data_IF_046294879826
#
_entry.id   IF_046294879826
#
_cell.length_a   1.000
_cell.length_b   1.000
_cell.length_c   1.000
_cell.angle_alpha   90.00
_cell.angle_beta   90.00
_cell.angle_gamma   90.00
#
_symmetry.space_group_name_H-M   'P 1'
#
loop_
_entity.id
_entity.type
_entity.pdbx_description
1 polymer ?
#
# COMPACT_ATOMS: atom_id res chain seq x y z
N UNK A 1 3.49 3.86 -41.88
CA UNK A 1 3.84 4.69 -40.51
C UNK A 1 4.65 4.26 -39.48
N UNK A 2 6.17 3.83 -39.15
CA UNK A 2 7.23 2.59 -38.73
C UNK A 2 6.32 3.06 -37.29
N UNK A 3 6.34 1.82 -36.46
CA UNK A 3 6.35 2.37 -34.96
C UNK A 3 8.10 2.45 -34.63
N UNK A 4 8.10 3.40 -34.50
CA UNK A 4 9.60 3.78 -33.33
C UNK A 4 9.67 3.30 -32.45
N UNK A 5 10.08 2.27 -31.86
CA UNK A 5 10.22 1.67 -30.77
C UNK A 5 11.69 2.16 -30.61
N UNK A 6 11.52 2.36 -28.55
CA UNK A 6 12.34 3.20 -27.69
C UNK A 6 13.52 2.08 -27.01
N UNK A 7 14.83 2.18 -27.13
CA UNK A 7 15.66 1.38 -26.78
C UNK A 7 16.33 2.30 -25.42
N UNK A 8 16.69 1.63 -24.31
CA UNK A 8 17.75 1.97 -22.93
C UNK A 8 18.86 1.17 -23.23
N UNK A 9 19.67 2.13 -23.18
CA UNK A 9 21.09 1.37 -23.92
C UNK A 9 22.27 1.90 -22.56
N UNK A 10 23.10 1.03 -22.45
CA UNK A 10 24.32 1.14 -21.48
C UNK A 10 25.66 0.95 -22.70
N UNK A 11 26.08 2.34 -23.07
CA UNK A 11 27.54 2.17 -23.99
C UNK A 11 28.75 2.79 -23.25
N UNK A 12 29.95 2.35 -23.27
CA UNK A 12 30.98 2.70 -23.10
C UNK A 12 31.74 3.67 -24.13
N UNK A 13 32.17 5.04 -24.18
CA UNK A 13 33.12 5.60 -24.97
C UNK A 13 34.72 5.35 -24.86
N UNK A 14 35.29 5.97 -25.79
CA UNK A 14 36.57 4.92 -26.23
C UNK A 14 37.92 5.33 -24.86
N UNK A 15 37.40 6.69 -24.36
CA UNK A 15 38.02 6.51 -23.16
C UNK A 15 37.73 6.10 -22.26
N UNK A 16 36.61 5.21 -21.97
CA UNK A 16 36.31 4.00 -21.15
C UNK A 16 35.40 4.27 -20.22
N UNK A 17 34.78 6.12 -20.35
CA UNK A 17 33.29 6.32 -19.85
C UNK A 17 31.89 5.60 -20.49
N UNK A 18 31.46 5.25 -19.40
CA UNK A 18 30.20 4.69 -19.41
C UNK A 18 28.87 5.64 -19.69
N UNK A 19 28.19 5.36 -20.53
CA UNK A 19 26.78 6.85 -21.06
C UNK A 19 25.93 5.78 -20.64
N UNK A 20 24.54 6.21 -20.48
CA UNK A 20 23.91 5.30 -20.42
C UNK A 20 21.99 6.41 -20.95
N UNK A 21 21.62 5.63 -21.64
CA UNK A 21 20.74 6.75 -22.60
C UNK A 21 19.37 6.01 -22.88
N UNK A 22 18.40 6.59 -23.82
CA UNK A 22 17.51 6.12 -24.56
C UNK A 22 17.59 6.44 -25.81
N UNK A 23 17.34 5.94 -26.77
CA UNK A 23 17.45 5.94 -27.90
C UNK A 23 15.91 5.45 -28.57
N UNK A 24 15.72 6.20 -29.75
CA UNK A 24 14.08 5.82 -30.58
C UNK A 24 15.09 5.06 -32.08
N UNK A 25 14.18 3.88 -32.65
CA UNK A 25 14.70 3.40 -33.52
C UNK A 25 13.81 2.10 -33.68
N UNK A 26 13.50 2.00 -35.45
CA UNK A 26 12.79 1.18 -35.46
C UNK A 26 13.32 -0.42 -35.74
N UNK A 27 14.33 -0.54 -35.07
CA UNK A 27 14.80 -2.25 -34.84
C UNK A 27 16.34 -1.79 -33.72
N UNK A 28 16.63 -3.23 -33.25
CA UNK A 28 17.24 -3.44 -32.12
C UNK A 28 19.22 -3.43 -32.99
N UNK A 29 18.67 -3.55 -34.45
CA UNK A 29 19.94 -3.38 -35.34
C UNK A 29 20.04 -1.88 -35.73
N UNK A 30 18.96 -0.94 -36.06
CA UNK A 30 19.07 0.26 -36.33
C UNK A 30 19.53 1.38 -34.94
N UNK A 31 19.18 0.39 -33.58
CA UNK A 31 19.73 1.42 -32.42
C UNK A 31 21.05 1.30 -32.05
N UNK A 32 21.41 -0.37 -32.22
CA UNK A 32 22.90 -0.51 -32.24
C UNK A 32 24.10 0.26 -33.61
N UNK A 33 23.63 0.49 -34.92
CA UNK A 33 23.93 1.26 -35.72
C UNK A 33 23.90 2.96 -35.14
N UNK A 34 22.75 3.19 -34.86
CA UNK A 34 22.95 4.56 -34.02
C UNK A 34 23.83 5.10 -33.05
N UNK A 35 24.13 4.69 -32.16
CA UNK A 35 25.33 4.22 -31.19
C UNK A 35 26.57 3.91 -31.52
N UNK A 36 26.71 3.42 -33.02
CA UNK A 36 28.25 3.24 -33.20
C UNK A 36 29.24 4.35 -34.12
N UNK A 37 27.18 5.16 -34.75
CA UNK A 37 27.70 6.25 -35.41
C UNK A 37 27.79 7.47 -34.31
N UNK A 38 27.67 7.64 -32.91
CA UNK A 38 27.83 8.07 -32.03
C UNK A 38 29.16 7.78 -31.38
N UNK A 39 29.86 7.20 -32.06
CA UNK A 39 31.40 6.44 -30.99
C UNK A 39 31.03 5.98 -29.72
N UNK A 40 29.96 5.42 -30.07
CA UNK A 40 29.40 4.52 -28.58
C UNK A 40 29.39 3.18 -28.67
N UNK A 41 29.84 2.43 -27.77
CA UNK A 41 29.71 1.03 -28.06
C UNK A 41 29.23 0.06 -26.73
N UNK A 42 27.71 -0.01 -27.03
CA UNK A 42 26.70 -0.45 -26.92
C UNK A 42 27.16 -2.08 -26.19
N UNK A 43 27.40 -2.09 -24.47
CA UNK A 43 27.59 -3.04 -23.82
C UNK A 43 26.51 -3.62 -23.44
N UNK A 44 24.86 -2.43 -23.02
CA UNK A 44 23.55 -3.40 -22.71
C UNK A 44 22.45 -3.05 -23.58
N UNK A 45 21.71 -3.29 -24.57
CA UNK A 45 20.74 -2.71 -25.38
C UNK A 45 19.22 -3.44 -25.32
N UNK A 46 18.27 -2.88 -24.28
CA UNK A 46 17.17 -3.46 -23.93
C UNK A 46 15.80 -2.28 -24.37
N UNK A 47 15.22 -3.24 -24.61
CA UNK A 47 13.56 -2.32 -25.08
C UNK A 47 13.32 -1.55 -23.90
N UNK A 48 13.29 -0.31 -24.42
CA UNK A 48 13.23 0.74 -22.74
C UNK A 48 12.02 0.31 -22.67
N UNK A 49 11.37 0.49 -21.80
CA UNK A 49 10.18 0.17 -21.14
C UNK A 49 9.16 1.14 -21.09
N UNK A 50 8.01 0.78 -21.27
CA UNK A 50 7.23 2.41 -21.61
C UNK A 50 7.22 3.13 -20.82
N UNK A 51 6.53 4.71 -21.30
CA UNK A 51 6.37 5.71 -20.07
C UNK A 51 5.44 4.98 -18.82
N UNK A 52 4.31 4.39 -19.06
CA UNK A 52 3.58 3.49 -17.55
C UNK A 52 4.69 2.57 -16.70
N UNK A 53 5.91 2.03 -17.24
CA UNK A 53 6.83 2.07 -16.80
C UNK A 53 7.62 2.68 -15.63
N UNK A 54 8.06 3.92 -16.06
CA UNK A 54 8.59 4.97 -15.45
C UNK A 54 7.68 5.12 -14.26
N UNK A 55 6.49 5.08 -14.79
CA UNK A 55 5.11 5.41 -12.99
C UNK A 55 5.18 4.13 -12.86
N UNK A 56 6.21 3.26 -12.42
CA UNK A 56 5.85 2.39 -11.21
C UNK A 56 6.50 2.89 -10.39
N UNK A 57 5.56 2.82 -9.15
CA UNK A 57 5.72 3.60 -8.02
C UNK A 57 6.38 2.67 -7.05
N UNK A 58 7.72 3.17 -6.18
CA UNK A 58 8.70 2.45 -5.58
C UNK A 58 7.63 1.59 -4.78
N UNK A 59 8.08 0.77 -4.07
CA UNK A 59 7.26 0.00 -3.04
C UNK A 59 7.92 0.32 -1.49
N UNK A 60 6.62 0.81 -0.48
CA UNK A 60 7.62 0.89 0.43
C UNK A 60 9.09 1.10 0.95
N UNK A 61 9.29 -0.63 0.98
CA UNK A 61 10.09 -1.07 0.67
C UNK A 61 11.73 -0.82 0.26
N UNK A 62 11.51 -0.67 -1.02
CA UNK A 62 12.31 -0.03 -1.83
C UNK A 62 12.87 1.16 -1.59
N UNK A 63 11.58 2.00 -1.49
CA UNK A 63 12.30 3.54 -1.32
C UNK A 63 12.88 3.79 0.40
N UNK A 64 12.54 2.84 1.49
CA UNK A 64 13.38 2.46 2.80
C UNK A 64 14.59 1.67 2.63
N UNK A 65 14.64 1.23 1.59
CA UNK A 65 16.16 0.50 1.47
C UNK A 65 16.99 1.71 0.50
N UNK A 66 16.32 2.48 -0.76
CA UNK A 66 17.51 3.30 -1.07
C UNK A 66 17.32 4.70 -0.12
N UNK A 67 16.44 4.88 0.82
CA UNK A 67 16.83 6.07 1.76
C UNK A 67 17.88 5.60 2.44
N UNK A 68 18.15 4.76 3.08
CA UNK A 68 18.77 3.51 3.93
C UNK A 68 20.40 4.09 3.17
N UNK A 69 20.70 3.27 1.80
CA UNK A 69 21.92 3.64 1.23
C UNK A 69 21.89 4.97 1.46
N UNK A 70 21.23 5.59 0.77
CA UNK A 70 21.28 7.40 1.08
C UNK A 70 21.87 7.57 2.22
N UNK A 71 21.39 7.57 3.05
CA UNK A 71 22.03 7.72 4.47
C UNK A 71 23.27 7.17 4.52
N UNK A 72 23.71 6.00 4.69
CA UNK A 72 24.95 5.50 5.00
C UNK A 72 26.19 6.38 4.46
N UNK A 73 25.89 6.55 2.76
CA UNK A 73 26.61 7.56 2.11
C UNK A 73 26.67 9.14 2.38
N UNK A 74 25.96 9.43 3.44
CA UNK A 74 25.78 10.75 3.76
C UNK A 74 26.18 10.93 5.18
N UNK A 75 26.44 9.87 5.81
CA UNK A 75 26.84 9.50 7.15
C UNK A 75 28.10 9.43 7.48
N UNK A 76 29.26 8.43 6.05
CA UNK A 76 30.21 8.67 5.31
C UNK A 76 31.24 9.60 5.00
N UNK A 77 30.07 11.28 5.05
CA UNK A 77 31.01 12.36 4.74
C UNK A 77 30.61 12.66 3.26
N UNK A 78 29.99 11.79 2.40
CA UNK A 78 30.17 12.11 1.25
C UNK A 78 29.12 13.31 0.78
N UNK A 79 29.41 14.11 -0.20
CA UNK A 79 28.50 15.24 -0.81
C UNK A 79 27.42 14.62 -1.15
N UNK A 80 25.99 15.48 -1.09
CA UNK A 80 24.54 14.68 -1.95
C UNK A 80 24.75 14.43 -3.20
N UNK A 81 25.58 15.12 -4.26
CA UNK A 81 26.04 14.71 -5.28
C UNK A 81 26.63 13.41 -6.28
N UNK A 82 27.49 13.42 -4.92
CA UNK A 82 28.03 12.56 -4.98
C UNK A 82 27.90 11.17 -4.58
N UNK A 83 27.57 10.97 -3.39
CA UNK A 83 25.95 10.29 -2.92
C UNK A 83 25.38 9.70 -3.98
N UNK A 84 24.37 9.68 -4.57
CA UNK A 84 23.46 9.98 -5.44
C UNK A 84 24.09 9.50 -6.99
N UNK A 85 25.48 9.58 -7.21
CA UNK A 85 26.15 8.91 -8.24
C UNK A 85 26.70 7.55 -8.26
N UNK A 86 26.96 7.53 -6.55
CA UNK A 86 27.02 6.17 -6.22
C UNK A 86 25.96 4.78 -6.13
N UNK A 87 24.65 5.47 -5.94
CA UNK A 87 23.56 5.07 -5.98
C UNK A 87 22.79 4.00 -6.46
N UNK A 88 23.60 4.10 -8.12
CA UNK A 88 22.75 2.88 -8.61
C UNK A 88 23.40 1.71 -8.43
N UNK A 89 24.75 1.76 -8.12
CA UNK A 89 25.38 -0.04 -7.73
C UNK A 89 25.21 -0.59 -6.32
N UNK A 90 24.49 0.45 -5.37
CA UNK A 90 23.80 -0.22 -4.22
C UNK A 90 22.70 -0.37 -3.70
N UNK A 91 21.57 0.61 -4.81
CA UNK A 91 19.85 0.48 -4.38
C UNK A 91 18.98 -0.12 -5.08
N UNK A 92 18.22 -1.04 -4.96
CA UNK A 92 17.33 -1.52 -5.62
C UNK A 92 17.12 -1.00 -7.15
N UNK A 93 17.20 -2.00 -8.01
CA UNK A 93 16.61 -1.53 -9.32
C UNK A 93 15.45 -0.74 -9.61
N UNK A 94 14.90 -0.57 -9.01
CA UNK A 94 13.39 0.41 -9.01
C UNK A 94 14.13 1.69 -8.58
N UNK A 95 15.17 1.89 -8.41
CA UNK A 95 15.49 3.30 -8.13
C UNK A 95 16.47 3.98 -9.23
N UNK A 96 17.05 2.93 -10.08
CA UNK A 96 17.83 3.09 -10.97
C UNK A 96 17.16 4.09 -12.56
N UNK A 97 15.97 4.01 -12.64
CA UNK A 97 15.38 4.69 -13.13
C UNK A 97 14.95 6.24 -13.69
N UNK A 98 15.37 6.55 -11.83
CA UNK A 98 14.76 7.88 -10.96
C UNK A 98 15.89 8.65 -10.91
N UNK A 99 17.24 7.69 -10.57
CA UNK A 99 18.49 8.59 -9.90
C UNK A 99 19.43 9.36 -10.77
N UNK A 100 19.21 9.26 -12.14
CA UNK A 100 19.88 10.19 -13.06
C UNK A 100 19.21 11.36 -12.70
N UNK A 101 17.88 11.16 -12.92
CA UNK A 101 17.07 12.71 -13.18
C UNK A 101 17.33 13.87 -11.93
N UNK A 102 17.24 12.85 -10.42
CA UNK A 102 17.49 13.45 -9.34
C UNK A 102 19.02 13.69 -8.93
N UNK A 103 19.86 13.08 -9.69
CA UNK A 103 21.31 13.74 -9.45
C UNK A 103 21.73 14.71 -10.20
N UNK A 104 20.49 14.78 -11.58
CA UNK A 104 20.74 16.34 -12.71
C UNK A 104 20.14 17.23 -11.50
N UNK A 105 19.04 16.84 -10.88
CA UNK A 105 19.01 17.99 -10.58
C UNK A 105 19.47 18.84 -9.28
N UNK A 106 19.79 17.78 -8.05
CA UNK A 106 21.11 18.04 -7.46
C UNK A 106 22.11 18.74 -8.30
N UNK A 107 22.85 18.37 -8.98
CA UNK A 107 24.06 19.16 -9.88
C UNK A 107 23.50 20.31 -10.25
N UNK A 108 22.59 20.92 -10.56
CA UNK A 108 21.96 22.22 -11.26
C UNK A 108 22.05 23.02 -9.86
N UNK A 109 22.00 22.79 -8.64
CA UNK A 109 22.22 23.72 -7.24
C UNK A 109 20.29 23.25 -7.01
N UNK A 110 19.58 22.15 -6.97
CA UNK A 110 18.39 22.20 -6.32
C UNK A 110 18.58 21.35 -5.25
N UNK A 111 17.80 21.69 -3.82
CA UNK A 111 18.22 20.82 -2.92
C UNK A 111 17.52 19.24 -2.76
N UNK A 112 18.11 18.70 -2.11
CA UNK A 112 17.74 17.17 -2.44
C UNK A 112 16.10 16.77 -1.87
N UNK A 113 15.33 18.11 -1.33
CA UNK A 113 14.46 17.75 -0.97
C UNK A 113 13.26 18.15 -2.21
N UNK A 114 13.62 19.61 -3.06
CA UNK A 114 13.61 19.66 -4.15
C UNK A 114 13.47 19.23 -5.18
N UNK A 115 14.86 18.33 -5.16
CA UNK A 115 14.97 17.32 -6.38
C UNK A 115 13.91 15.85 -6.06
N UNK A 116 13.90 15.77 -4.90
CA UNK A 116 13.13 14.53 -4.67
C UNK A 116 11.23 14.54 -4.69
N UNK A 117 10.58 16.06 -4.94
CA UNK A 117 9.45 16.62 -5.14
C UNK A 117 9.27 16.84 -6.73
N UNK A 118 10.18 17.11 -7.58
CA UNK A 118 10.55 17.19 -8.89
C UNK A 118 10.61 15.25 -9.72
N UNK A 119 11.08 14.71 -8.68
CA UNK A 119 11.44 13.57 -9.25
C UNK A 119 9.86 13.06 -9.24
N UNK A 120 9.23 12.14 -10.42
CA UNK A 120 8.38 11.07 -10.16
C UNK A 120 8.18 10.20 -9.40
N UNK A 121 8.93 10.56 -8.47
CA UNK A 121 8.57 9.23 -7.52
C UNK A 121 7.68 9.73 -6.53
N UNK A 122 6.84 8.80 -6.06
CA UNK A 122 5.68 8.34 -4.84
C UNK A 122 6.79 8.65 -3.55
N UNK A 123 6.95 10.02 -3.48
CA UNK A 123 7.61 9.95 -2.17
C UNK A 123 6.36 10.35 -1.06
N UNK A 124 6.03 9.69 -0.06
CA UNK A 124 5.39 10.47 1.14
C UNK A 124 5.96 11.49 1.76
N UNK A 125 4.61 12.94 1.82
CA UNK A 125 4.99 14.26 2.41
C UNK A 125 5.65 14.38 3.68
N UNK A 126 5.72 13.15 4.59
CA UNK A 126 6.48 13.40 6.01
C UNK A 126 7.99 12.84 5.18
N UNK A 127 8.30 12.62 4.37
CA UNK A 127 9.77 11.94 4.02
C UNK A 127 9.99 13.28 3.39
N UNK A 128 9.86 13.89 2.76
CA UNK A 128 9.92 15.28 1.84
C UNK A 128 9.92 16.35 2.91
N UNK A 129 9.13 16.35 3.69
CA UNK A 129 8.74 17.64 5.31
C UNK A 129 10.62 17.01 6.35
N UNK A 130 10.45 15.74 6.08
CA UNK A 130 11.88 15.52 7.15
C UNK A 130 13.40 15.89 6.46
N UNK A 131 13.70 15.33 4.99
CA UNK A 131 14.66 15.59 4.24
C UNK A 131 15.01 17.44 4.30
N UNK A 132 13.29 17.97 3.91
CA UNK A 132 13.80 20.08 3.81
C UNK A 132 14.30 20.33 5.21
N UNK A 133 13.88 19.30 6.44
CA UNK A 133 14.07 20.30 7.72
C UNK A 133 15.80 19.53 7.66
N UNK A 134 16.44 18.34 7.27
CA UNK A 134 17.48 18.39 7.26
C UNK A 134 18.41 19.42 6.79
N UNK A 135 18.15 19.74 5.85
CA UNK A 135 18.85 20.52 4.35
C UNK A 135 18.75 21.62 5.00
N UNK A 136 17.68 22.35 5.52
CA UNK A 136 17.85 23.58 6.05
C UNK A 136 19.56 23.85 7.63
N UNK A 137 18.91 22.48 8.27
CA UNK A 137 19.93 22.57 9.35
C UNK A 137 21.04 21.65 8.79
N UNK A 138 21.90 21.65 9.83
CA UNK A 138 23.49 20.88 9.50
C UNK A 138 23.18 19.00 10.10
N UNK A 139 21.83 18.37 9.69
CA UNK A 139 21.76 17.10 9.94
C UNK A 139 20.94 16.29 8.64
N UNK A 140 21.25 16.62 7.89
CA UNK A 140 20.84 16.22 6.53
C UNK A 140 21.28 14.53 6.69
N UNK A 141 22.02 14.25 6.54
CA UNK A 141 22.26 12.43 7.03
C UNK A 141 21.47 11.66 8.30
N UNK A 142 21.14 12.98 8.92
CA UNK A 142 20.59 11.89 10.49
C UNK A 142 18.90 12.15 9.76
N UNK A 143 18.43 13.21 9.10
CA UNK A 143 17.11 13.50 8.35
C UNK A 143 16.61 12.31 7.29
N UNK A 144 17.59 11.85 6.87
CA UNK A 144 17.43 10.70 5.32
C UNK A 144 17.64 9.58 6.52
N UNK A 145 18.34 9.60 7.51
CA UNK A 145 18.34 8.21 8.14
C UNK A 145 17.02 8.35 8.86
N UNK A 146 16.22 8.68 9.33
CA UNK A 146 15.39 8.93 10.29
C UNK A 146 14.04 8.61 9.43
N UNK A 147 13.65 9.71 7.79
CA UNK A 147 13.27 8.74 7.02
C UNK A 147 12.86 7.74 6.57
N UNK A 148 14.24 6.75 6.31
CA UNK A 148 14.35 5.78 5.93
C UNK A 148 13.53 4.98 7.23
N UNK A 149 14.12 5.16 8.50
CA UNK A 149 13.31 4.35 9.49
C UNK A 149 11.87 3.94 9.54
N UNK A 150 11.41 5.29 9.09
CA UNK A 150 10.08 5.33 9.16
C UNK A 150 9.37 4.41 8.08
N UNK A 151 9.99 4.79 6.86
CA UNK A 151 9.55 3.92 5.81
C UNK A 151 10.12 2.26 6.53
N UNK A 152 10.58 1.76 7.00
CA UNK A 152 11.08 0.55 7.74
C UNK A 152 10.12 0.15 8.19
N UNK A 153 9.55 0.88 9.11
CA UNK A 153 8.34 0.67 9.98
C UNK A 153 6.84 0.51 9.43
N UNK A 154 7.09 1.30 8.06
CA UNK A 154 5.73 1.49 7.56
C UNK A 154 5.59 0.05 6.69
N UNK A 155 7.06 -0.49 6.12
CA UNK A 155 6.67 -1.74 5.24
C UNK A 155 6.78 -3.17 6.06
N UNK A 156 7.59 -2.93 7.40
CA UNK A 156 7.30 -4.04 7.99
C UNK A 156 5.79 -4.67 8.74
N UNK A 157 5.17 -3.15 8.75
CA UNK A 157 3.97 -3.77 9.19
C UNK A 157 2.91 -3.67 8.09
N UNK A 158 3.07 -3.55 7.40
CA UNK A 158 2.27 -3.58 5.36
C UNK A 158 2.71 -5.39 5.61
N UNK A 159 3.88 -5.76 5.29
CA UNK A 159 4.17 -7.08 5.28
C UNK A 159 3.87 -7.85 5.93
N UNK A 160 3.68 -7.57 7.84
CA UNK A 160 3.35 -8.46 8.77
C UNK A 160 1.49 -8.44 8.37
N UNK A 161 1.02 -8.00 7.69
CA UNK A 161 -0.78 -7.86 7.74
C UNK A 161 -0.52 -8.38 6.62
N UNK A 162 0.02 -8.18 5.13
CA UNK A 162 0.15 -9.65 4.39
C UNK A 162 0.82 -10.78 4.24
N UNK A 163 1.29 -10.71 5.06
CA UNK A 163 1.88 -12.38 5.61
C UNK A 163 0.60 -13.12 6.36
N UNK A 164 0.02 -12.37 7.19
CA UNK A 164 -1.48 -12.53 8.59
C UNK A 164 -2.36 -13.31 7.28
N UNK A 165 -2.42 -12.83 5.88
CA UNK A 165 -3.63 -12.46 4.99
C UNK A 165 -3.32 -13.96 4.18
N UNK A 166 -2.66 -14.31 3.94
CA UNK A 166 -1.79 -15.22 2.91
C UNK A 166 -2.90 -16.47 3.46
N UNK A 167 -2.59 -17.02 4.51
CA UNK A 167 -3.77 -18.55 4.90
C UNK A 167 -5.19 -18.10 4.76
N UNK A 168 -5.83 -17.30 5.06
CA UNK A 168 -7.12 -16.68 5.31
C UNK A 168 -7.41 -16.88 3.47
N UNK A 169 -6.51 -16.41 2.65
CA UNK A 169 -6.70 -16.04 1.39
C UNK A 169 -6.71 -17.69 0.51
N UNK A 170 -5.83 -18.40 0.64
CA UNK A 170 -6.06 -19.59 0.47
C UNK A 170 -6.96 -21.06 0.80
N UNK A 171 -7.43 -20.48 2.22
CA UNK A 171 -8.03 -21.27 2.86
C UNK A 171 -9.89 -20.52 1.35
N UNK A 172 -10.02 -19.81 1.73
CA UNK A 172 -11.27 -18.67 1.02
C UNK A 172 -11.36 -19.68 -0.39
N UNK A 173 -10.18 -19.61 -1.50
CA UNK A 173 -9.72 -20.21 -2.74
C UNK A 173 -10.30 -21.71 -2.77
N UNK A 174 -9.61 -22.30 -1.78
CA UNK A 174 -9.72 -23.85 -2.07
C UNK A 174 -11.42 -23.70 -1.19
N UNK A 175 -11.77 -24.01 -0.11
CA UNK A 175 -13.22 -23.88 0.20
C UNK A 175 -14.26 -23.50 -0.67
N UNK A 176 -13.81 -21.99 -1.63
CA UNK A 176 -14.88 -21.54 -2.69
C UNK A 176 -14.90 -22.58 -3.60
N UNK A 177 -13.42 -22.66 -4.47
CA UNK A 177 -13.11 -24.18 -5.49
C UNK A 177 -13.98 -25.51 -5.50
N UNK A 178 -13.67 -26.25 -3.94
CA UNK A 178 -14.18 -27.21 -3.75
C UNK A 178 -16.00 -27.34 -4.17
N UNK A 179 -16.72 -26.12 -2.88
CA UNK A 179 -17.74 -26.32 -3.27
C UNK A 179 -18.48 -25.56 -4.47
N UNK A 180 -17.77 -25.01 -5.57
CA UNK A 180 -17.87 -24.38 -6.43
C UNK A 180 -18.02 -25.77 -7.63
N UNK A 181 -16.74 -26.76 -7.23
CA UNK A 181 -17.01 -28.12 -8.57
C UNK A 181 -17.99 -28.86 -7.53
N UNK A 182 -18.47 -29.00 -6.77
CA UNK A 182 -19.93 -29.69 -5.36
C UNK A 182 -20.97 -29.81 -6.26
N UNK A 183 -21.56 -27.99 -6.37
CA UNK A 183 -22.83 -27.42 -6.76
C UNK A 183 -22.50 -27.26 -8.09
N UNK A 184 -21.79 -26.91 -8.76
CA UNK A 184 -21.40 -26.58 -10.19
C UNK A 184 -21.20 -27.87 -11.49
N UNK A 185 -20.96 -29.08 -10.61
CA UNK A 185 -20.84 -30.33 -11.12
C UNK A 185 -21.30 -31.61 -10.63
N UNK A 186 -20.59 -31.55 -9.33
CA UNK A 186 -21.51 -32.88 -8.84
C UNK A 186 -22.87 -32.88 -8.33
N UNK A 187 -23.44 -31.86 -8.30
CA UNK A 187 -25.14 -31.76 -7.71
C UNK A 187 -25.81 -31.97 -9.05
N UNK A 188 -25.25 -31.04 -10.13
CA UNK A 188 -26.35 -31.51 -11.90
C UNK A 188 -26.09 -32.85 -12.31
N UNK A 189 -25.03 -33.61 -11.97
CA UNK A 189 -24.94 -35.06 -12.51
C UNK A 189 -25.68 -35.76 -12.08
N UNK A 190 -25.81 -35.82 -10.25
CA UNK A 190 -26.78 -36.63 -9.83
C UNK A 190 -28.27 -35.91 -10.14
N UNK A 191 -28.72 -34.80 -10.22
CA UNK A 191 -29.80 -34.36 -10.36
C UNK A 191 -30.43 -34.69 -11.98
N UNK A 192 -29.96 -35.53 -12.90
CA UNK A 192 -29.94 -35.97 -14.16
C UNK A 192 -29.81 -37.12 -13.88
N UNK A 193 -29.28 -38.05 -13.26
CA UNK A 193 -29.32 -39.24 -12.99
C UNK A 193 -30.85 -39.37 -12.26
N UNK A 194 -30.86 -38.62 -11.40
CA UNK A 194 -32.59 -38.80 -10.58
C UNK A 194 -33.87 -38.20 -11.64
N UNK A 195 -33.70 -37.68 -12.49
CA UNK A 195 -34.60 -37.30 -13.38
C UNK A 195 -34.95 -38.83 -14.41
N UNK A 196 -33.58 -39.15 -14.82
CA UNK A 196 -33.56 -40.18 -15.81
C UNK A 196 -34.18 -41.62 -15.45
N UNK A 197 -34.23 -41.58 -13.74
CA UNK A 197 -35.15 -42.74 -12.97
C UNK A 197 -36.58 -42.03 -12.87
N UNK A 198 -37.03 -40.90 -13.46
CA UNK A 198 -38.38 -40.74 -13.00
C UNK A 198 -38.76 -40.45 -11.76
N UNK A 199 -37.80 -40.02 -11.18
CA UNK A 199 -38.26 -39.77 -10.00
C UNK A 199 -38.14 -37.81 -9.53
N UNK A 200 -39.31 -37.38 -8.42
CA UNK A 200 -39.57 -36.34 -8.38
C UNK A 200 -37.83 -35.75 -7.40
N UNK A 201 -37.43 -34.57 -7.81
CA UNK A 201 -36.31 -33.77 -6.72
C UNK A 201 -36.53 -33.81 -5.51
N UNK A 202 -35.62 -34.02 -4.78
CA UNK A 202 -36.05 -33.38 -3.22
C UNK A 202 -36.28 -31.73 -3.19
N UNK A 203 -37.29 -31.68 -2.15
CA UNK A 203 -37.17 -29.56 -1.99
C UNK A 203 -35.86 -29.26 -1.85
N UNK A 204 -34.98 -30.03 -1.14
CA UNK A 204 -33.65 -29.42 -0.93
C UNK A 204 -32.33 -29.56 -1.82
N UNK A 205 -32.66 -30.41 -2.66
CA UNK A 205 -32.04 -30.47 -3.95
C UNK A 205 -32.44 -29.76 -4.94
N UNK A 206 -33.50 -29.44 -5.79
CA UNK A 206 -34.23 -28.44 -6.43
C UNK A 206 -33.78 -26.83 -6.12
N UNK A 207 -33.92 -26.73 -4.25
CA UNK A 207 -33.67 -25.41 -3.98
C UNK A 207 -32.25 -25.09 -4.41
N UNK A 208 -31.03 -25.99 -4.14
CA UNK A 208 -29.63 -25.80 -4.46
C UNK A 208 -29.66 -25.80 -5.55
N UNK A 209 -30.54 -26.47 -6.35
CA UNK A 209 -30.46 -26.78 -7.82
C UNK A 209 -30.87 -25.27 -8.67
N UNK A 210 -32.05 -24.90 -8.30
CA UNK A 210 -32.49 -23.62 -8.80
C UNK A 210 -31.89 -22.57 -8.04
N UNK A 211 -31.34 -22.62 -7.04
CA UNK A 211 -30.44 -21.47 -7.11
C UNK A 211 -28.91 -21.72 -7.46
N UNK A 212 -28.34 -22.57 -7.46
CA UNK A 212 -27.10 -22.33 -8.74
C UNK A 212 -27.59 -21.82 -10.44
N UNK A 213 -28.83 -22.42 -10.68
CA UNK A 213 -28.60 -22.09 -11.77
C UNK A 213 -29.26 -20.50 -12.25
N UNK A 214 -30.01 -19.70 -11.19
CA UNK A 214 -30.10 -18.23 -10.95
C UNK A 214 -28.52 -18.10 -11.12
N UNK A 215 -27.67 -18.22 -9.90
CA UNK A 215 -26.18 -17.95 -9.72
C UNK A 215 -25.72 -18.10 -11.11
N UNK A 216 -25.78 -18.75 -11.83
CA UNK A 216 -25.13 -18.73 -13.54
C UNK A 216 -25.51 -17.62 -14.24
N UNK A 217 -27.08 -17.89 -14.39
CA UNK A 217 -27.70 -16.92 -15.15
C UNK A 217 -27.30 -15.47 -15.04
N UNK A 218 -27.34 -14.89 -13.93
CA UNK A 218 -27.21 -13.95 -12.84
C UNK A 218 -25.53 -13.44 -12.95
N UNK A 219 -24.70 -14.49 -13.31
CA UNK A 219 -23.72 -14.49 -13.17
C UNK A 219 -22.49 -13.48 -13.88
N UNK A 220 -23.36 -12.97 -15.15
CA UNK A 220 -22.50 -12.09 -15.79
C UNK A 220 -23.47 -10.76 -15.68
N UNK A 221 -24.66 -10.32 -15.51
CA UNK A 221 -25.32 -8.78 -15.27
C UNK A 221 -25.23 -8.56 -13.46
N UNK A 222 -24.83 -9.54 -12.60
CA UNK A 222 -24.51 -9.22 -11.74
C UNK A 222 -22.97 -8.68 -11.08
N UNK A 223 -21.92 -9.61 -12.59
CA UNK A 223 -20.83 -9.11 -12.31
C UNK A 223 -20.59 -7.58 -12.85
N UNK A 224 -21.10 -7.54 -13.61
CA UNK A 224 -20.77 -5.93 -14.52
C UNK A 224 -21.93 -5.34 -13.98
N UNK A 225 -22.71 -5.12 -13.06
CA UNK A 225 -23.60 -4.54 -12.28
C UNK A 225 -22.46 -4.44 -10.82
N UNK A 226 -22.04 -5.15 -10.41
CA UNK A 226 -20.96 -5.17 -9.24
C UNK A 226 -19.79 -4.34 -9.62
N UNK A 227 -19.39 -4.77 -10.77
CA UNK A 227 -17.95 -3.79 -11.33
C UNK A 227 -18.66 -1.91 -11.28
N UNK A 228 -19.79 -2.15 -11.94
CA UNK A 228 -20.03 -0.31 -11.95
C UNK A 228 -20.71 0.17 -10.63
N UNK A 229 -20.86 -0.96 -9.73
CA UNK A 229 -20.77 -0.28 -8.43
C UNK A 229 -19.84 -0.30 -8.03
N UNK A 230 -18.66 -0.86 -8.02
CA UNK A 230 -17.81 -0.56 -7.15
C UNK A 230 -16.81 0.44 -7.94
N UNK A 231 -16.83 0.53 -9.51
CA UNK A 231 -16.23 2.06 -10.12
C UNK A 231 -17.10 2.99 -9.57
N UNK A 232 -18.43 2.99 -9.36
CA UNK A 232 -18.99 4.27 -8.79
C UNK A 232 -18.54 4.61 -7.29
N UNK A 233 -18.58 3.35 -6.45
CA UNK A 233 -18.19 3.41 -4.98
C UNK A 233 -16.51 4.25 -4.91
N UNK A 234 -15.70 3.31 -5.77
CA UNK A 234 -14.35 4.16 -5.65
C UNK A 234 -14.58 5.32 -5.91
N UNK A 235 -14.81 6.14 -7.39
CA UNK A 235 -15.04 7.36 -7.66
C UNK A 235 -15.56 7.85 -6.25
N UNK A 236 -17.02 8.10 -5.93
CA UNK A 236 -17.19 8.77 -4.79
C UNK A 236 -16.69 8.84 -3.49
N UNK A 237 -15.55 7.81 -3.41
CA UNK A 237 -14.56 7.46 -2.40
C UNK A 237 -13.64 8.24 -2.60
N UNK A 238 -13.02 8.49 -3.90
CA UNK A 238 -11.83 8.97 -4.41
C UNK A 238 -11.88 11.25 -4.20
N UNK A 239 -13.59 11.30 -4.36
CA UNK A 239 -13.66 12.26 -3.64
C UNK A 239 -13.74 13.07 -2.51
N UNK A 240 -13.11 14.23 -2.45
CA UNK A 240 -12.48 14.82 -1.23
C UNK A 240 -14.09 14.55 0.03
N UNK A 241 -15.02 15.22 -0.37
CA UNK A 241 -16.49 14.45 0.80
C UNK A 241 -16.56 13.34 1.05
N UNK A 242 -16.47 12.52 0.09
CA UNK A 242 -16.85 11.11 -0.02
C UNK A 242 -16.13 10.55 0.77
N UNK A 243 -14.67 10.70 0.49
CA UNK A 243 -13.63 9.97 1.35
C UNK A 243 -13.65 9.98 3.19
N UNK A 244 -14.16 11.55 3.70
CA UNK A 244 -14.13 11.70 4.64
C UNK A 244 -15.66 10.80 5.26
N UNK A 245 -16.19 11.26 4.67
CA UNK A 245 -17.84 10.47 5.04
C UNK A 245 -17.79 9.40 5.06
N UNK A 246 -17.44 8.25 4.23
CA UNK A 246 -16.97 7.01 4.43
C UNK A 246 -15.88 6.40 5.25
N UNK A 247 -14.71 7.74 5.67
CA UNK A 247 -13.97 6.84 6.56
C UNK A 247 -14.25 7.11 8.14
N UNK A 248 -15.47 8.40 8.00
CA UNK A 248 -16.28 8.49 9.67
C UNK A 248 -17.07 7.14 9.62
N UNK A 249 -17.86 6.98 8.50
CA UNK A 249 -18.70 5.48 9.07
C UNK A 249 -17.94 4.36 9.26
N UNK A 250 -16.54 4.03 8.37
CA UNK A 250 -15.94 3.13 8.87
C UNK A 250 -15.24 3.28 10.54
N UNK A 251 -15.11 4.37 10.93
CA UNK A 251 -14.50 4.55 12.07
C UNK A 251 -15.42 4.12 13.77
N UNK A 252 -16.58 4.33 12.84
CA UNK A 252 -17.71 4.14 13.71
C UNK A 252 -17.96 2.63 13.82
N UNK A 253 -17.52 1.59 13.08
CA UNK A 253 -17.93 -0.04 12.91
C UNK A 253 -16.09 -0.26 14.49
N UNK A 254 -17.17 -1.17 15.09
CA UNK A 254 -16.43 -1.73 16.46
C UNK A 254 -14.83 -2.57 16.29
N UNK A 255 -14.69 -2.96 14.97
CA UNK A 255 -13.60 -3.71 14.78
C UNK A 255 -12.65 -3.05 13.62
N UNK A 256 -13.10 -2.55 12.70
CA UNK A 256 -12.15 -1.97 11.37
C UNK A 256 -12.17 -0.75 11.90
N UNK A 257 -13.03 0.01 12.52
CA UNK A 257 -13.09 1.57 13.01
C UNK A 257 -11.58 1.48 14.43
N UNK A 258 -11.40 0.33 15.25
CA UNK A 258 -10.63 0.48 16.13
C UNK A 258 -9.35 0.42 15.61
N UNK A 259 -9.28 -0.55 14.44
CA UNK A 259 -7.79 -0.77 13.73
C UNK A 259 -7.36 0.63 12.68
N UNK A 260 -8.43 1.19 12.36
CA UNK A 260 -8.07 2.01 11.66
C UNK A 260 -7.64 3.37 12.36
N UNK A 261 -8.07 3.47 13.67
CA UNK A 261 -8.13 4.57 14.35
C UNK A 261 -6.53 4.43 15.21
N UNK A 262 -6.48 3.55 15.21
CA UNK A 262 -4.36 2.77 16.27
C UNK A 262 -3.42 3.18 15.04
N UNK A 263 -3.86 2.63 13.80
CA UNK A 263 -3.29 2.69 12.61
C UNK A 263 -2.79 4.21 12.47
N UNK A 264 -3.89 5.06 12.02
CA UNK A 264 -3.50 6.22 11.58
C UNK A 264 -2.93 7.33 13.00
N UNK A 265 -3.32 6.98 14.06
CA UNK A 265 -2.30 7.39 15.14
C UNK A 265 -1.28 6.98 15.27
N UNK A 266 -0.74 5.97 15.19
CA UNK A 266 0.50 5.53 14.95
C UNK A 266 1.28 6.06 13.87
N UNK A 267 0.88 6.24 12.41
CA UNK A 267 1.38 7.21 11.67
C UNK A 267 1.29 8.79 11.63
N UNK A 268 0.59 9.21 12.38
CA UNK A 268 0.60 10.98 12.93
C UNK A 268 1.50 10.52 13.74
N UNK A 269 1.67 9.76 15.00
CA UNK A 269 2.77 10.10 16.08
C UNK A 269 3.87 9.86 15.55
N UNK A 270 4.17 8.60 15.09
CA UNK A 270 5.72 8.70 14.22
C UNK A 270 6.14 9.84 13.11
N UNK A 271 5.00 10.02 12.93
CA UNK A 271 5.60 11.55 11.66
C UNK A 271 5.73 12.68 12.28
N UNK A 272 5.08 13.04 13.15
CA UNK A 272 4.99 14.35 14.33
C UNK A 272 6.61 14.00 15.09
N UNK A 273 6.70 13.10 16.00
CA UNK A 273 8.01 12.54 16.27
C UNK A 273 9.31 12.65 15.69
N UNK A 274 9.22 12.32 13.99
CA UNK A 274 10.22 12.63 13.18
C UNK A 274 10.78 14.02 12.58
N UNK A 275 9.20 14.59 12.58
CA UNK A 275 9.46 16.42 11.93
C UNK A 275 9.87 16.88 13.15
N UNK A 276 9.38 16.75 14.74
CA UNK A 276 9.89 17.34 15.41
C UNK A 276 11.53 17.27 16.22
N UNK A 277 11.76 16.01 15.86
CA UNK A 277 12.93 15.41 15.89
C UNK A 277 14.13 16.33 15.25
N UNK A 278 13.83 16.38 13.92
CA UNK A 278 14.56 17.26 12.78
C UNK A 278 14.09 18.63 12.71
N UNK A 279 13.45 18.86 13.75
CA UNK A 279 13.67 20.90 13.80
C UNK A 279 12.62 21.34 13.53
N UNK A 280 11.79 20.47 12.65
CA UNK A 280 10.53 21.40 12.20
C UNK A 280 9.69 22.22 12.96
N UNK A 281 9.24 23.13 13.12
CA UNK A 281 8.00 23.90 13.95
C UNK A 281 6.60 23.17 13.78
N UNK A 282 6.10 23.22 14.76
CA UNK A 282 5.10 22.06 15.20
C UNK A 282 3.61 22.34 14.22
N UNK A 283 3.56 23.85 14.00
CA UNK A 283 2.45 23.79 12.84
C UNK A 283 2.85 23.49 11.49
N UNK A 284 3.75 23.07 11.18
CA UNK A 284 4.13 22.41 9.64
C UNK A 284 3.96 20.97 10.02
N UNK A 285 4.79 20.59 11.03
CA UNK A 285 4.71 19.37 11.36
C UNK A 285 3.67 18.59 11.69
N UNK A 286 2.67 19.36 12.04
CA UNK A 286 1.14 19.13 11.80
C UNK A 286 0.84 18.88 10.44
N UNK A 287 0.73 19.57 9.80
CA UNK A 287 0.28 19.80 8.32
C UNK A 287 0.66 18.68 7.58
N UNK A 288 2.53 18.12 7.93
CA UNK A 288 2.77 16.82 7.18
C UNK A 288 2.42 15.43 7.78
N UNK A 289 2.18 15.48 8.98
CA UNK A 289 1.64 14.56 10.03
C UNK A 289 0.12 14.00 9.32
N UNK A 290 -0.50 15.08 9.73
CA UNK A 290 -2.26 15.37 9.01
C UNK A 290 -1.98 14.53 7.96
N UNK A 291 -1.99 14.44 7.03
CA UNK A 291 -1.49 14.12 5.11
C UNK A 291 -0.89 12.20 5.94
N UNK A 292 0.01 11.76 6.52
CA UNK A 292 0.69 10.28 6.93
C UNK A 292 0.19 9.88 7.82
N UNK A 293 -1.27 10.55 8.06
CA UNK A 293 -2.63 9.41 8.77
C UNK A 293 -3.28 8.09 7.87
N UNK A 294 -2.93 8.55 6.89
CA UNK A 294 -3.81 7.32 5.67
C UNK A 294 -5.14 7.09 6.26
N UNK A 295 -5.99 8.13 6.77
CA UNK A 295 -7.62 8.34 7.03
C UNK A 295 -7.77 9.73 6.74
N UNK A 296 -9.11 9.85 5.99
CA UNK A 296 -9.06 11.09 5.82
C UNK A 296 -9.70 11.86 7.14
N UNK A 297 -10.66 10.99 7.70
CA UNK A 297 -11.41 11.42 8.77
C UNK A 297 -10.54 11.89 9.91
N UNK A 298 -9.17 11.11 9.78
CA UNK A 298 -7.82 11.50 10.75
C UNK A 298 -7.81 12.64 10.89
N UNK A 299 -7.22 12.95 9.35
CA UNK A 299 -6.44 13.55 8.67
C UNK A 299 -6.68 15.17 9.18
N UNK A 300 -8.32 15.39 8.81
CA UNK A 300 -9.11 16.40 8.80
C UNK A 300 -9.38 16.76 10.30
N UNK A 301 -9.20 15.86 11.54
CA UNK A 301 -9.08 16.33 12.65
C UNK A 301 -7.86 17.04 13.25
N UNK A 302 -6.62 16.29 12.92
CA UNK A 302 -4.97 16.65 13.12
C UNK A 302 -5.39 18.07 12.57
N UNK A 303 -5.85 18.11 11.15
CA UNK A 303 -5.94 19.57 10.23
C UNK A 303 -6.38 20.81 11.14
N UNK A 304 -7.53 20.25 12.00
CA UNK A 304 -8.64 20.93 12.59
C UNK A 304 -7.97 21.13 14.10
N UNK A 305 -7.19 20.24 14.70
CA UNK A 305 -6.60 20.36 16.28
C UNK A 305 -5.23 22.09 15.61
N UNK A 306 -4.32 21.31 14.57
CA UNK A 306 -3.39 22.42 13.78
C UNK A 306 -3.98 23.82 14.43
N UNK A 307 -5.63 24.09 13.67
CA UNK A 307 -5.84 25.47 14.02
C UNK A 307 -5.69 26.18 15.29
N UNK A 308 -6.43 25.25 16.21
CA UNK A 308 -6.24 25.41 17.40
C UNK A 308 -4.65 25.67 18.17
N UNK A 309 -3.69 24.90 17.96
CA UNK A 309 -2.59 24.83 18.32
C UNK A 309 -2.07 26.82 18.01
N UNK A 310 -2.17 26.40 16.42
CA UNK A 310 -2.05 28.49 15.92
C UNK A 310 -2.33 29.33 17.06
N UNK A 311 -3.65 28.94 17.34
CA UNK A 311 -4.28 29.69 18.13
C UNK A 311 -3.75 30.20 19.90
N UNK A 312 -3.07 29.08 20.17
CA UNK A 312 -2.62 29.37 21.64
C UNK A 312 -2.77 27.77 21.67
N UNK A 313 -3.77 27.15 22.14
CA UNK A 313 -4.04 26.35 22.19
C UNK A 313 -3.23 25.00 22.70
N UNK A 314 -2.58 23.49 23.74
CA UNK A 314 -2.19 23.08 23.88
C UNK A 314 -2.22 22.19 22.86
N UNK A 315 -1.12 21.15 22.39
CA UNK A 315 -1.40 20.27 21.65
C UNK A 315 -2.30 19.19 22.14
N UNK A 316 -2.28 18.26 23.48
CA UNK A 316 -3.04 17.43 24.07
C UNK A 316 -4.33 18.08 24.02
N UNK A 317 -4.74 19.11 24.42
CA UNK A 317 -5.97 19.30 24.30
C UNK A 317 -6.70 19.62 22.88
N UNK A 318 -5.71 20.58 22.11
CA UNK A 318 -6.37 20.17 20.57
C UNK A 318 -6.64 18.89 20.11
N UNK A 319 -5.54 17.71 20.19
CA UNK A 319 -6.38 16.52 19.87
C UNK A 319 -7.01 15.89 20.85
N UNK A 320 -7.28 16.39 21.72
CA UNK A 320 -8.96 16.07 23.15
C UNK A 320 -9.97 16.32 22.55
N UNK A 321 -10.38 17.45 22.17
CA UNK A 321 -11.33 18.49 21.27
C UNK A 321 -11.56 17.51 20.35
N UNK A 322 -10.81 17.47 19.17
CA UNK A 322 -11.16 17.07 17.98
C UNK A 322 -11.16 15.61 17.70
N UNK A 323 -11.34 14.95 19.05
CA UNK A 323 -10.89 13.39 19.05
C UNK A 323 -9.97 12.87 17.60
N UNK A 324 -8.87 13.22 17.78
CA UNK A 324 -7.67 12.79 16.70
C UNK A 324 -7.22 11.84 16.72
N UNK A 325 -6.60 11.81 18.26
CA UNK A 325 -5.81 10.08 18.22
C UNK A 325 -6.50 9.78 19.62
N UNK A 326 -6.08 8.34 19.47
CA UNK A 326 -6.97 7.38 20.50
C UNK A 326 -6.50 8.02 22.29
N UNK A 327 -7.41 7.50 23.16
CA UNK A 327 -7.19 8.21 24.26
C UNK A 327 -6.05 8.25 24.89
N UNK A 328 -5.58 6.66 24.74
CA UNK A 328 -3.78 6.65 25.20
C UNK A 328 -2.68 7.44 24.65
N UNK A 329 -2.64 7.26 23.23
CA UNK A 329 -1.67 8.55 22.56
C UNK A 329 -1.84 9.79 22.95
N UNK A 330 -3.00 10.39 23.10
CA UNK A 330 -3.44 12.00 23.69
C UNK A 330 -2.99 11.77 25.45
N UNK A 331 -3.42 11.06 26.33
CA UNK A 331 -2.35 10.80 27.24
C UNK A 331 -0.73 10.69 27.47
N UNK A 332 -0.13 10.45 26.31
CA UNK A 332 1.36 10.36 26.25
C UNK A 332 1.66 11.51 25.44
N UNK A 333 0.91 12.40 24.60
CA UNK A 333 1.31 13.70 24.32
C UNK A 333 1.01 14.78 25.41
N UNK A 334 0.04 14.77 26.66
CA UNK A 334 -0.03 15.36 27.39
C UNK A 334 1.13 15.13 28.31
N UNK A 335 1.28 14.36 29.12
CA UNK A 335 2.34 13.63 29.69
C UNK A 335 3.46 14.44 29.00
N UNK A 336 3.97 14.23 27.59
CA UNK A 336 5.42 15.08 26.55
C UNK A 336 5.04 16.48 26.92
N UNK A 337 3.86 17.14 26.72
CA UNK A 337 4.11 18.69 27.27
C UNK A 337 4.60 18.81 28.09
N UNK A 338 3.87 18.03 29.35
CA UNK A 338 4.44 18.53 30.33
C UNK A 338 5.47 18.67 31.08
N UNK A 339 5.85 17.71 30.34
CA UNK A 339 7.61 17.09 31.27
C UNK A 339 8.61 17.93 30.02
N UNK A 340 8.31 18.07 28.66
CA UNK A 340 9.18 18.76 28.09
C UNK A 340 9.40 17.88 26.94
N UNK A 341 9.35 16.13 27.16
CA UNK A 341 9.60 15.57 26.41
C UNK A 341 8.91 14.60 25.28
N UNK A 342 7.69 15.86 24.50
CA UNK A 342 6.95 15.58 23.46
C UNK A 342 7.26 14.72 22.59
N UNK A 343 8.88 14.73 21.66
CA UNK A 343 8.85 13.68 21.03
C UNK A 343 9.43 12.55 20.94
N UNK A 344 9.65 12.37 22.38
CA UNK A 344 9.91 10.84 23.21
C UNK A 344 8.37 10.43 22.96
N UNK A 345 7.84 10.82 23.63
CA UNK A 345 6.40 10.41 23.87
C UNK A 345 5.77 10.56 22.88
N UNK A 346 5.79 11.09 21.71
CA UNK A 346 5.46 10.80 20.20
C UNK A 346 5.44 9.62 19.55
N UNK A 347 6.98 9.34 20.48
CA UNK A 347 7.68 8.35 19.27
C UNK A 347 7.12 6.43 19.96
N UNK A 348 7.01 6.89 21.81
CA UNK A 348 6.22 6.38 22.46
C UNK A 348 4.68 5.30 22.01
N UNK A 349 4.23 6.68 22.13
CA UNK A 349 2.52 6.80 20.78
C UNK A 349 2.77 6.22 19.67
N UNK A 350 3.67 6.43 19.09
CA UNK A 350 3.20 5.28 17.47
C UNK A 350 4.04 3.90 17.76
N UNK A 351 5.01 3.65 18.33
CA UNK A 351 4.78 2.32 18.81
C UNK A 351 3.80 2.04 19.30
N UNK A 352 3.45 1.64 20.38
CA UNK A 352 2.12 1.64 21.47
C UNK A 352 0.90 1.49 20.63
N UNK A 353 0.51 2.44 19.91
CA UNK A 353 -0.43 2.08 18.82
C UNK A 353 -0.35 1.81 17.72
N UNK A 354 1.07 1.19 16.96
CA UNK A 354 1.34 -0.10 15.57
C UNK A 354 1.19 -1.06 16.52
N UNK A 355 1.71 -1.32 16.97
CA UNK A 355 1.85 -2.70 18.10
C UNK A 355 -0.04 -2.89 18.31
N UNK A 356 -0.89 -2.47 18.89
CA UNK A 356 -2.12 -2.60 19.10
C UNK A 356 -3.02 -2.72 17.73
N UNK A 357 -2.69 -2.09 16.69
CA UNK A 357 -2.98 -1.88 15.63
C UNK A 357 -2.63 -3.17 14.48
N UNK A 358 -1.45 -3.90 14.92
CA UNK A 358 -1.02 -5.31 14.05
C UNK A 358 -1.92 -5.98 15.08
N UNK A 359 -1.81 -6.12 16.34
CA UNK A 359 -2.53 -7.04 17.00
C UNK A 359 -4.31 -7.59 16.99
N UNK A 360 -5.00 -6.34 17.04
CA UNK A 360 -6.06 -6.26 16.42
C UNK A 360 -6.22 -6.57 15.07
N UNK A 361 -5.57 -6.52 14.29
CA UNK A 361 -5.44 -7.81 12.60
C UNK A 361 -4.96 -8.74 13.05
N UNK A 362 -4.37 -8.89 13.76
CA UNK A 362 -4.38 -10.68 14.04
C UNK A 362 -5.27 -11.30 14.82
N UNK A 363 -5.51 -10.64 15.75
CA UNK A 363 -7.08 -11.12 16.50
C UNK A 363 -8.08 -11.25 15.39
N UNK A 364 -8.54 -10.27 14.06
CA UNK A 364 -9.47 -10.02 13.35
C UNK A 364 -9.43 -11.68 12.00
N UNK A 365 -8.12 -11.75 12.10
CA UNK A 365 -7.70 -12.84 10.73
C UNK A 365 -7.87 -14.05 11.36
N UNK A 366 -7.55 -14.21 13.18
CA UNK A 366 -7.97 -15.82 13.73
C UNK A 366 -9.44 -15.60 13.34
N UNK A 367 -9.72 -15.29 13.92
CA UNK A 367 -11.58 -14.71 13.42
C UNK A 367 -11.99 -15.65 12.43
N UNK A 368 -11.66 -15.41 11.10
CA UNK A 368 -11.74 -15.61 10.15
C UNK A 368 -12.04 -17.25 9.70
N UNK A 369 -10.76 -17.54 10.44
CA UNK A 369 -10.72 -19.21 10.30
C UNK A 369 -11.21 -20.02 10.83
N UNK A 370 -11.87 -20.21 11.92
CA UNK A 370 -13.39 -20.90 12.51
C UNK A 370 -14.59 -20.63 11.54
N UNK A 371 -14.74 -19.18 10.78
CA UNK A 371 -15.64 -18.76 10.37
C UNK A 371 -15.82 -19.64 9.29
N UNK A 372 -14.35 -19.38 8.02
CA UNK A 372 -14.43 -20.05 7.03
C UNK A 372 -14.67 -21.34 7.02
N UNK A 373 -14.05 -21.89 7.81
CA UNK A 373 -14.59 -23.98 8.52
C UNK A 373 -15.90 -23.92 8.38
N UNK A 374 -16.38 -23.23 9.13
CA UNK A 374 -18.09 -23.54 9.51
C UNK A 374 -19.25 -23.10 8.34
N UNK A 375 -18.42 -21.69 7.84
CA UNK A 375 -19.00 -21.80 6.21
C UNK A 375 -18.94 -22.89 5.61
N UNK A 376 -17.77 -22.99 5.08
CA UNK A 376 -17.61 -24.11 4.11
C UNK A 376 -17.86 -25.66 4.46
N UNK A 377 -18.11 -25.61 5.50
CA UNK A 377 -18.41 -27.34 6.24
C UNK A 377 -19.56 -27.48 6.25
N UNK A 378 -20.19 -26.54 6.49
CA UNK A 378 -22.11 -26.16 6.46
C UNK A 378 -22.42 -26.01 5.26
N UNK A 379 -22.10 -25.67 4.37
CA UNK A 379 -22.27 -25.42 3.28
C UNK A 379 -21.87 -26.70 2.51
N UNK A 380 -20.84 -27.68 2.71
CA UNK A 380 -20.55 -28.95 2.18
C UNK A 380 -21.68 -30.11 3.02
N UNK A 381 -21.98 -29.89 3.88
CA UNK A 381 -22.83 -30.47 4.87
C UNK A 381 -24.04 -30.45 4.32
N UNK A 382 -24.46 -29.82 4.38
CA UNK A 382 -25.82 -28.92 3.18
C UNK A 382 -25.91 -30.05 1.81
N UNK A 383 -25.30 -30.14 0.83
CA UNK A 383 -24.87 -30.57 -0.03
C UNK A 383 -24.88 -31.98 0.13
N UNK A 384 -24.43 -32.78 0.96
CA UNK A 384 -24.10 -34.15 1.10
C UNK A 384 -25.94 -34.37 1.76
N UNK A 385 -26.08 -33.58 2.58
CA UNK A 385 -27.48 -34.02 3.01
C UNK A 385 -28.78 -33.92 2.24
N UNK A 386 -28.41 -33.01 1.22
CA UNK A 386 -29.70 -33.45 0.17
C UNK A 386 -28.83 -34.40 -0.94
N UNK A 387 -27.88 -34.09 -1.47
CA UNK A 387 -27.60 -35.90 -1.96
C UNK A 387 -28.32 -36.91 -1.18
N UNK A 388 -27.59 -37.47 0.00
CA UNK A 388 -28.10 -38.54 0.56
C UNK A 388 -30.23 -38.24 0.59
N UNK A 389 -30.64 -37.52 0.73
CA UNK A 389 -31.76 -37.23 0.67
C UNK A 389 -32.90 -37.97 -0.41
N UNK A 390 -31.89 -37.29 -1.56
CA UNK A 390 -32.21 -37.88 -2.78
C UNK A 390 -32.11 -39.34 -3.33
N UNK A 391 -30.13 -39.91 -2.86
CA UNK A 391 -30.64 -41.69 -2.70
C UNK A 391 -31.69 -42.07 -1.67
N UNK A 392 -32.05 -41.62 -0.62
CA UNK A 392 -33.07 -42.42 0.27
C UNK A 392 -34.10 -42.20 -0.45
N UNK A 393 -34.49 -40.97 -0.95
CA UNK A 393 -35.99 -41.15 -1.98
C UNK A 393 -36.29 -42.48 -3.23
N UNK A 394 -35.23 -42.45 -3.56
CA UNK A 394 -35.12 -43.85 -4.41
C UNK A 394 -35.44 -45.19 -3.96
N UNK A 395 -36.72 -45.11 -3.71
CA UNK A 395 -37.46 -46.24 -3.32
C UNK A 395 -37.64 -47.55 -4.33
N UNK A 396 -36.71 -48.95 -4.06
CA UNK A 396 -36.83 -50.11 -4.60
C UNK A 396 -38.54 -50.39 -5.64
N UNK A 397 -39.26 -50.51 -6.52
CA UNK A 397 -40.19 -50.83 -6.75
C UNK A 397 -39.93 -52.49 -7.12
#
# INVERSE_FOLDING_TARGET
>A
MSATTRYAYRAAHADGAFEHGVLAAESRDAALRALAEQGLWAIDLNLARSDDDLRARLSSADLALGLRVLAALLESGLPVSKALAAMPDLAPDAWQSKLPSLARAVREGASLGAAMERSRLAIPAVVLGIVRAGEAGSGLARAVRRAADLMDEAAATRAAVRAALIYPCILAVAGTGSVGILVGVVLPRFGAILADLGQALPPTTRFVLESSAVARLAALPTGVATLIVLVAWRAWVSSGAGAVRWANLLLGTPVIGAIRRSAATARVCAALSALLESGVALSSALTHAARAAGDAAIQNRVLAARTSVIAGARLSAAFLTEDALTPIASRLVRAGEETGALVRMLAHAARLENERATDRVQSAVRLLEPTLILAFGGLVALVAAALLQAIYSVRPT
#
